data_IF_795113324346
#
_entry.id   IF_795113324346
#
_cell.length_a   1.000
_cell.length_b   1.000
_cell.length_c   1.000
_cell.angle_alpha   90.00
_cell.angle_beta   90.00
_cell.angle_gamma   90.00
#
_symmetry.space_group_name_H-M   'P 1'
#
loop_
_entity.id
_entity.type
_entity.pdbx_description
1 polymer ?
#
# COMPACT_ATOMS: atom_id res chain seq x y z
N UNK A 1 -7.16 6.35 -15.44
CA UNK A 1 -6.65 5.37 -15.37
C UNK A 1 -5.04 6.03 -15.99
N UNK A 2 -3.50 6.32 -15.56
CA UNK A 2 -2.81 6.85 -16.51
C UNK A 2 -1.42 6.28 -16.90
N UNK A 3 -1.49 6.83 -17.77
CA UNK A 3 0.05 6.23 -18.49
C UNK A 3 1.38 6.86 -18.51
N UNK A 4 1.74 6.49 -18.18
CA UNK A 4 3.13 7.39 -17.27
C UNK A 4 4.67 7.16 -18.43
N UNK A 5 4.35 6.29 -19.37
CA UNK A 5 5.48 6.16 -20.07
C UNK A 5 5.04 5.18 -21.68
N UNK A 6 5.82 4.76 -22.39
CA UNK A 6 6.02 4.43 -23.20
C UNK A 6 6.10 2.71 -23.63
N UNK A 7 6.70 2.07 -21.95
CA UNK A 7 6.89 0.79 -21.73
C UNK A 7 5.66 0.17 -21.42
N UNK A 8 5.29 -1.07 -21.83
CA UNK A 8 4.09 -1.76 -21.41
C UNK A 8 3.83 -1.81 -20.44
N UNK A 9 4.33 -1.83 -18.76
CA UNK A 9 4.46 -1.87 -17.89
C UNK A 9 4.20 -0.19 -17.21
N UNK A 10 3.98 0.54 -18.21
CA UNK A 10 4.25 1.81 -18.12
C UNK A 10 2.83 2.52 -17.65
N UNK A 11 2.15 1.56 -17.84
CA UNK A 11 0.10 1.62 -18.10
C UNK A 11 -0.48 1.16 -16.61
N UNK A 12 -1.35 1.81 -16.00
CA UNK A 12 -2.44 1.17 -14.92
C UNK A 12 -3.04 0.10 -14.93
N UNK A 13 -3.21 0.19 -16.17
CA UNK A 13 -4.22 -1.30 -16.59
C UNK A 13 -3.58 -2.83 -17.13
N UNK A 14 -2.22 -2.33 -18.05
CA UNK A 14 -1.72 -3.60 -17.99
C UNK A 14 -0.80 -3.82 -16.76
N UNK A 15 -0.55 -2.89 -15.53
CA UNK A 15 0.04 -3.39 -14.17
C UNK A 15 -0.64 -4.65 -13.42
N UNK A 16 -2.37 -3.78 -12.98
CA UNK A 16 -3.18 -4.70 -12.70
C UNK A 16 -3.19 -5.40 -13.32
N UNK A 17 -3.63 -5.95 -14.46
CA UNK A 17 -3.73 -7.32 -14.88
C UNK A 17 -2.55 -8.51 -14.47
N UNK A 18 -1.11 -8.00 -14.58
CA UNK A 18 -0.03 -8.60 -14.43
C UNK A 18 -0.10 -9.11 -12.94
N UNK A 19 -0.20 -7.70 -11.88
CA UNK A 19 -0.22 -8.02 -10.77
C UNK A 19 -1.36 -9.05 -10.08
N UNK A 20 -2.37 -8.79 -10.54
CA UNK A 20 -3.52 -9.80 -10.41
C UNK A 20 -3.18 -11.40 -10.94
N UNK A 21 -2.95 -11.46 -12.02
CA UNK A 21 -2.13 -12.88 -12.26
C UNK A 21 -1.06 -13.02 -11.49
N UNK A 22 0.16 -12.70 -11.08
CA UNK A 22 1.29 -12.77 -10.39
C UNK A 22 0.48 -13.03 -8.71
N UNK A 23 -0.57 -12.33 -8.05
CA UNK A 23 -1.00 -12.66 -6.92
C UNK A 23 -1.44 -14.41 -6.88
N UNK A 24 -2.68 -14.35 -7.80
CA UNK A 24 -2.97 -15.59 -8.25
C UNK A 24 -2.40 -16.92 -7.78
N UNK A 25 -1.39 -16.66 -9.12
CA UNK A 25 -0.12 -17.18 -9.15
C UNK A 25 0.69 -17.66 -8.09
N UNK A 26 1.03 -16.40 -7.43
CA UNK A 26 1.78 -16.73 -5.81
C UNK A 26 0.74 -17.77 -4.86
N UNK A 27 -0.33 -17.30 -4.97
CA UNK A 27 -1.57 -18.04 -4.26
C UNK A 27 -1.62 -19.74 -4.50
N UNK A 28 -0.58 -20.37 -5.95
CA UNK A 28 -0.94 -21.44 -5.95
C UNK A 28 -1.79 -21.95 -7.54
N UNK A 29 -2.47 -21.13 -7.22
CA UNK A 29 -3.21 -21.32 -8.77
C UNK A 29 -2.83 -21.90 -9.75
N UNK A 30 -3.87 -22.74 -10.60
CA UNK A 30 -2.95 -22.81 -11.97
C UNK A 30 -3.07 -22.02 -13.45
N UNK A 31 -1.76 -21.46 -13.93
CA UNK A 31 -1.68 -20.21 -14.78
C UNK A 31 -3.10 -20.64 -15.83
N UNK A 32 -3.63 -21.55 -16.44
CA UNK A 32 -5.04 -21.97 -16.84
C UNK A 32 -6.01 -21.25 -16.30
N UNK A 33 -6.25 -21.65 -15.18
CA UNK A 33 -7.46 -21.28 -14.26
C UNK A 33 -7.31 -19.64 -13.97
N UNK A 34 -5.98 -19.30 -13.62
CA UNK A 34 -5.64 -17.80 -13.80
C UNK A 34 -6.05 -17.32 -14.87
N UNK A 35 -5.91 -17.40 -16.06
CA UNK A 35 -5.96 -16.73 -17.62
C UNK A 35 -7.94 -16.98 -17.43
N UNK A 36 -8.13 -17.76 -17.31
CA UNK A 36 -9.83 -18.29 -17.46
C UNK A 36 -10.60 -16.54 -16.58
N UNK A 37 -9.90 -16.82 -15.08
CA UNK A 37 -10.63 -15.70 -14.14
C UNK A 37 -10.14 -14.43 -14.74
N UNK A 38 -9.28 -14.13 -15.54
CA UNK A 38 -8.99 -12.95 -15.79
C UNK A 38 -9.82 -12.69 -16.76
N UNK A 39 -9.92 -13.30 -17.82
CA UNK A 39 -10.84 -13.39 -19.08
C UNK A 39 -12.14 -13.30 -18.74
N UNK A 40 -13.10 -13.70 -17.45
CA UNK A 40 -14.08 -13.59 -17.05
C UNK A 40 -14.18 -12.20 -16.35
N UNK A 41 -12.96 -11.75 -15.37
CA UNK A 41 -13.01 -10.14 -14.43
C UNK A 41 -13.04 -9.38 -16.10
N UNK A 42 -12.52 -9.68 -16.93
CA UNK A 42 -12.40 -8.35 -18.01
C UNK A 42 -12.71 -8.42 -19.07
N UNK A 43 -14.01 -9.21 -18.64
CA UNK A 43 -14.62 -9.04 -20.24
C UNK A 43 -14.69 -7.98 -20.90
N UNK A 44 -15.57 -7.16 -20.72
CA UNK A 44 -15.87 -5.73 -20.65
C UNK A 44 -14.55 -4.84 -20.98
N UNK A 45 -13.77 -4.92 -20.58
CA UNK A 45 -12.60 -4.04 -20.86
C UNK A 45 -11.49 -5.19 -22.64
N UNK A 46 -12.03 -6.18 -22.30
CA UNK A 46 -11.54 -7.25 -23.65
C UNK A 46 -12.22 -6.91 -24.61
N UNK A 47 -13.26 -6.59 -24.52
CA UNK A 47 -14.37 -6.41 -25.88
C UNK A 47 -14.34 -4.72 -26.15
N UNK A 48 -13.74 -3.83 -25.15
CA UNK A 48 -13.33 -3.04 -25.24
C UNK A 48 -12.29 -1.85 -26.40
N UNK A 49 -12.36 -1.46 -27.24
CA UNK A 49 -11.62 -1.17 -28.28
C UNK A 49 -10.29 -0.40 -27.92
N UNK A 50 -10.21 0.25 -26.69
CA UNK A 50 -8.97 1.00 -26.38
C UNK A 50 -8.44 0.01 -25.32
N UNK A 51 -8.67 -0.84 -24.80
CA UNK A 51 -8.05 -1.65 -23.46
C UNK A 51 -7.65 -3.50 -24.15
N UNK A 52 -8.72 -3.61 -24.94
CA UNK A 52 -8.76 -5.24 -25.08
C UNK A 52 -7.15 -5.29 -25.48
N UNK A 53 -6.42 -4.77 -26.38
CA UNK A 53 -5.11 -5.15 -27.09
C UNK A 53 -4.45 -4.91 -25.77
N UNK A 54 -4.41 -4.25 -24.89
CA UNK A 54 -3.57 -4.13 -23.88
C UNK A 54 -3.95 -4.83 -22.71
N UNK A 55 -4.86 -5.77 -22.79
CA UNK A 55 -4.96 -6.83 -22.07
C UNK A 55 -4.05 -7.99 -22.47
N UNK A 56 -4.52 -8.36 -23.41
CA UNK A 56 -3.49 -9.58 -24.42
C UNK A 56 -2.35 -9.09 -23.84
N UNK A 57 -1.61 -8.19 -24.00
CA UNK A 57 0.13 -7.67 -24.05
C UNK A 57 0.16 -8.33 -22.64
N UNK A 58 -0.43 -7.90 -21.62
CA UNK A 58 -0.60 -7.75 -20.12
C UNK A 58 -0.23 -9.40 -20.00
N UNK A 59 -1.57 -9.81 -20.26
CA UNK A 59 -1.44 -11.91 -19.97
C UNK A 59 -0.38 -12.45 -20.59
N UNK A 60 0.12 -11.65 -21.76
CA UNK A 60 1.08 -12.63 -22.45
C UNK A 60 2.05 -12.71 -21.65
N UNK A 61 2.77 -11.11 -21.40
CA UNK A 61 3.77 -10.82 -20.47
C UNK A 61 3.90 -11.26 -18.88
N UNK A 62 2.75 -11.79 -18.68
CA UNK A 62 2.68 -13.06 -16.99
C UNK A 62 2.88 -14.08 -17.47
N UNK A 63 2.24 -14.64 -18.39
CA UNK A 63 2.25 -16.36 -19.16
C UNK A 63 3.86 -16.38 -19.23
N UNK A 64 4.43 -15.42 -20.11
CA UNK A 64 5.91 -15.52 -20.33
C UNK A 64 6.72 -15.65 -19.12
N UNK A 65 6.67 -14.46 -18.14
CA UNK A 65 7.38 -14.37 -17.28
C UNK A 65 7.52 -15.50 -16.18
N UNK A 66 6.50 -16.64 -16.53
CA UNK A 66 6.60 -17.67 -15.54
C UNK A 66 6.67 -18.80 -16.84
N UNK A 67 7.21 -18.68 -17.87
CA UNK A 67 7.81 -19.92 -18.46
C UNK A 67 6.20 -20.61 -19.08
N UNK A 68 4.93 -20.41 -18.78
CA UNK A 68 3.59 -20.76 -19.51
C UNK A 68 3.03 -20.08 -20.59
N UNK A 69 3.69 -19.72 -21.24
CA UNK A 69 2.86 -18.39 -22.97
C UNK A 69 1.95 -19.48 -23.16
N UNK A 70 0.61 -19.03 -23.47
CA UNK A 70 0.08 -19.98 -24.22
C UNK A 70 -0.41 -19.58 -25.66
N UNK A 71 -0.32 -20.91 -26.69
CA UNK A 71 0.00 -20.52 -27.97
C UNK A 71 -0.85 -19.45 -28.98
N UNK A 72 -1.79 -19.27 -28.67
CA UNK A 72 -3.04 -18.79 -29.01
C UNK A 72 -3.13 -16.95 -28.39
N UNK A 73 -2.65 -17.11 -26.98
CA UNK A 73 -2.19 -15.77 -26.33
C UNK A 73 -0.65 -15.60 -27.10
N UNK A 74 0.14 -16.20 -27.77
CA UNK A 74 1.01 -15.44 -28.32
C UNK A 74 0.84 -15.07 -29.65
N UNK A 75 -0.03 -15.86 -30.79
CA UNK A 75 -1.00 -15.43 -31.78
C UNK A 75 -1.92 -14.22 -31.74
N UNK A 76 -2.53 -13.54 -30.41
CA UNK A 76 -3.39 -12.64 -30.29
C UNK A 76 -2.35 -11.49 -30.54
N UNK A 77 -0.82 -11.40 -29.66
CA UNK A 77 0.14 -10.58 -29.56
C UNK A 77 0.68 -10.31 -31.07
N UNK A 78 1.23 -11.09 -31.44
CA UNK A 78 1.09 -11.14 -33.38
C UNK A 78 0.18 -10.65 -33.88
N UNK A 79 -0.78 -10.47 -33.52
CA UNK A 79 -1.89 -10.13 -34.51
C UNK A 79 -1.93 -8.37 -34.09
N UNK A 80 -1.87 -8.07 -32.44
CA UNK A 80 -1.89 -6.99 -32.24
C UNK A 80 -0.50 -6.02 -33.13
N UNK A 81 0.77 -6.93 -33.09
CA UNK A 81 1.95 -6.38 -33.99
C UNK A 81 1.55 -5.96 -35.48
N UNK A 82 0.64 -6.68 -35.65
CA UNK A 82 0.74 -7.09 -37.14
C UNK A 82 -0.65 -5.99 -37.87
N UNK A 83 -1.34 -5.78 -37.16
CA UNK A 83 -2.30 -4.98 -37.23
C UNK A 83 -1.86 -3.45 -36.84
N UNK A 84 -0.82 -2.97 -36.18
CA UNK A 84 -0.23 -1.89 -35.16
C UNK A 84 -1.47 -0.99 -34.29
N UNK A 85 -2.22 -1.99 -33.84
CA UNK A 85 -3.71 -1.48 -32.99
C UNK A 85 -2.98 -0.33 -31.87
N UNK A 86 -2.27 -1.14 -30.79
CA UNK A 86 -1.56 -0.63 -30.12
C UNK A 86 -0.88 1.11 -30.11
N UNK A 87 -0.35 1.09 -31.10
CA UNK A 87 0.65 2.30 -31.84
C UNK A 87 -0.84 3.11 -32.14
N UNK A 88 -1.67 2.85 -32.96
CA UNK A 88 -2.40 3.51 -33.34
C UNK A 88 -3.58 4.14 -32.03
N UNK A 89 -3.82 3.59 -31.43
CA UNK A 89 -4.37 3.94 -30.19
C UNK A 89 -3.50 4.88 -29.12
N UNK A 90 -2.47 4.55 -29.02
CA UNK A 90 -1.49 5.73 -28.40
C UNK A 90 -1.37 6.79 -29.20
N UNK A 91 -1.39 6.66 -30.38
CA UNK A 91 -1.57 8.04 -31.25
C UNK A 91 -2.72 8.60 -30.79
N UNK A 92 -3.76 8.18 -30.98
CA UNK A 92 -5.68 8.68 -30.47
C UNK A 92 -5.50 9.21 -29.22
N UNK A 93 -4.85 8.68 -28.57
CA UNK A 93 -4.75 9.29 -26.73
C UNK A 93 -3.54 9.97 -26.48
N UNK A 94 -3.17 11.02 -27.86
CA UNK A 94 -1.87 12.14 -27.74
C UNK A 94 -0.74 11.07 -26.97
N UNK A 95 -0.21 10.08 -26.86
CA UNK A 95 0.82 9.50 -26.13
C UNK A 95 2.29 9.71 -27.20
N UNK A 96 2.82 10.15 -26.25
CA UNK A 96 4.39 10.93 -27.08
C UNK A 96 5.46 9.26 -27.58
N UNK A 97 6.47 9.75 -28.59
CA UNK A 97 6.96 9.26 -29.06
C UNK A 97 6.30 8.04 -29.61
N UNK A 98 5.42 7.31 -30.84
CA UNK A 98 4.81 6.26 -31.21
C UNK A 98 5.47 5.46 -31.77
N UNK A 99 6.82 6.29 -32.06
CA UNK A 99 7.96 5.03 -32.94
C UNK A 99 8.50 4.51 -31.85
N UNK A 100 8.50 4.98 -30.72
CA UNK A 100 9.40 4.36 -29.86
C UNK A 100 8.45 2.95 -29.05
N UNK A 101 7.26 3.71 -28.91
CA UNK A 101 6.14 2.40 -28.27
C UNK A 101 6.16 1.97 -29.51
N UNK A 102 5.62 1.52 -30.86
CA UNK A 102 5.78 0.58 -31.39
C UNK A 102 7.15 -0.11 -31.60
N UNK A 103 7.96 0.16 -31.71
CA UNK A 103 9.30 -0.72 -31.33
C UNK A 103 9.64 -1.79 -29.97
N UNK A 104 8.92 -0.81 -29.00
CA UNK A 104 8.92 -1.46 -27.82
C UNK A 104 7.60 -2.84 -28.30
N UNK A 105 6.82 -2.32 -28.61
CA UNK A 105 5.89 -3.66 -28.59
C UNK A 105 6.59 -4.31 -29.79
N UNK A 106 7.25 -4.17 -30.62
CA UNK A 106 7.60 -4.98 -31.66
C UNK A 106 8.83 -6.02 -30.85
N UNK A 107 9.59 -5.17 -29.99
CA UNK A 107 11.22 -6.06 -29.19
C UNK A 107 9.99 -7.04 -28.67
N UNK A 108 9.40 -6.84 -27.87
CA UNK A 108 8.46 -7.40 -26.59
C UNK A 108 7.70 -8.56 -27.63
N UNK A 109 7.52 -8.52 -28.42
CA UNK A 109 6.50 -9.73 -29.19
C UNK A 109 7.41 -10.65 -29.69
N UNK A 110 8.67 -10.12 -30.13
CA UNK A 110 9.94 -10.87 -30.47
C UNK A 110 10.41 -11.35 -29.33
N UNK A 111 11.01 -11.02 -28.59
CA UNK A 111 11.25 -11.55 -27.07
C UNK A 111 10.48 -12.46 -26.01
N UNK A 112 8.99 -12.57 -26.42
CA UNK A 112 7.92 -13.79 -25.67
C UNK A 112 8.09 -14.78 -26.76
N UNK A 113 8.56 -14.95 -27.89
CA UNK A 113 8.66 -15.49 -28.74
C UNK A 113 9.73 -17.21 -28.36
N UNK A 114 10.69 -16.92 -27.74
CA UNK A 114 11.57 -17.52 -27.43
C UNK A 114 11.51 -17.77 -25.82
N UNK A 115 11.68 -18.72 -25.18
CA UNK A 115 11.31 -19.32 -23.83
C UNK A 115 12.00 -18.39 -23.07
N UNK A 116 11.42 -18.18 -22.11
CA UNK A 116 12.57 -17.62 -20.45
C UNK A 116 12.85 -17.98 -20.32
N UNK A 117 14.34 -17.85 -20.12
CA UNK A 117 15.65 -18.72 -19.97
C UNK A 117 15.28 -18.59 -18.20
N UNK A 118 14.99 -17.80 -17.71
CA UNK A 118 14.87 -18.34 -16.05
C UNK A 118 13.04 -17.41 -15.64
N UNK A 119 12.52 -18.52 -15.82
CA UNK A 119 10.98 -18.25 -15.38
C UNK A 119 11.02 -17.92 -13.62
N UNK A 120 10.09 -17.02 -13.78
CA UNK A 120 9.39 -16.63 -12.68
C UNK A 120 9.15 -17.82 -11.46
N UNK A 121 9.46 -17.87 -10.56
CA UNK A 121 8.86 -19.08 -9.39
C UNK A 121 7.98 -18.23 -8.64
N UNK A 122 6.90 -19.43 -8.09
CA UNK A 122 5.88 -19.06 -6.80
C UNK A 122 6.48 -18.05 -5.83
N UNK A 123 5.97 -16.93 -5.47
CA UNK A 123 6.65 -16.23 -4.07
C UNK A 123 6.01 -17.09 -2.99
N UNK A 124 6.66 -17.86 -2.07
CA UNK A 124 6.05 -17.96 -1.20
C UNK A 124 5.46 -16.60 0.37
N UNK A 125 4.33 -16.72 0.12
CA UNK A 125 3.85 -15.59 1.65
C UNK A 125 4.14 -15.97 2.60
N UNK A 126 5.24 -14.70 3.09
CA UNK A 126 5.72 -14.70 4.46
C UNK A 126 4.40 -14.11 5.36
N UNK A 127 4.07 -14.72 6.35
CA UNK A 127 3.24 -13.97 7.34
C UNK A 127 4.06 -13.74 8.03
N UNK A 128 3.73 -12.57 9.05
CA UNK A 128 4.28 -11.86 10.09
C UNK A 128 3.07 -11.57 11.40
N UNK A 129 3.53 -11.22 12.31
CA UNK A 129 2.99 -10.89 13.26
C UNK A 129 3.69 -8.91 13.52
N UNK A 130 2.47 -8.34 13.94
CA UNK A 130 2.85 -7.13 14.90
C UNK A 130 3.83 -7.44 15.91
N UNK A 131 4.72 -6.91 16.27
CA UNK A 131 5.76 -6.87 17.39
C UNK A 131 4.90 -6.22 18.58
N UNK A 132 3.88 -6.12 18.66
CA UNK A 132 2.76 -4.97 19.61
C UNK A 132 1.60 -5.99 19.66
N UNK A 133 0.61 -5.76 20.85
CA UNK A 133 -0.34 -6.08 21.39
C UNK A 133 -1.40 -4.84 20.77
N UNK A 134 -2.92 -5.39 20.65
CA UNK A 134 -3.82 -4.41 20.82
C UNK A 134 -3.66 -3.12 22.50
N UNK A 135 -3.91 -2.08 22.57
CA UNK A 135 -3.62 -1.64 23.44
C UNK A 135 -2.57 -1.32 24.49
N UNK A 136 -1.48 -1.90 23.90
CA UNK A 136 0.00 -1.12 24.37
C UNK A 136 0.24 -0.19 24.50
N UNK A 137 0.44 0.43 25.12
CA UNK A 137 0.92 1.85 25.44
C UNK A 137 2.81 1.84 25.43
N UNK A 138 2.89 2.41 24.37
CA UNK A 138 4.28 2.52 23.94
C UNK A 138 5.10 4.04 24.33
N UNK A 139 6.05 4.51 24.73
CA UNK A 139 7.28 5.48 25.09
C UNK A 139 8.33 5.14 24.20
N UNK A 140 8.70 6.50 23.80
CA UNK A 140 9.83 6.68 23.06
C UNK A 140 10.72 7.82 23.08
N UNK A 141 11.37 8.35 23.16
CA UNK A 141 12.45 9.66 23.38
C UNK A 141 12.40 10.04 21.71
N UNK A 142 12.02 11.58 21.47
CA UNK A 142 11.91 12.37 20.67
C UNK A 142 13.73 12.72 21.03
N UNK A 143 14.33 13.66 19.70
CA UNK A 143 15.13 14.39 18.91
C UNK A 143 15.81 15.37 20.28
N UNK A 144 15.00 15.55 20.63
CA UNK A 144 15.85 16.36 21.96
C UNK A 144 15.36 15.72 23.34
N UNK A 145 15.36 14.49 23.43
CA UNK A 145 15.95 13.83 24.36
C UNK A 145 14.52 13.62 25.82
N UNK A 146 13.14 14.25 25.51
CA UNK A 146 11.99 14.31 26.08
C UNK A 146 11.18 12.69 25.39
N UNK A 147 10.08 12.33 26.36
CA UNK A 147 9.58 11.43 25.71
C UNK A 147 7.92 11.90 25.06
N UNK A 148 7.87 10.87 23.88
CA UNK A 148 6.62 10.92 23.24
C UNK A 148 6.05 9.38 23.67
N UNK A 149 4.89 9.54 22.64
CA UNK A 149 3.77 8.30 23.17
C UNK A 149 2.77 7.96 22.48
N UNK A 150 2.48 6.65 22.09
CA UNK A 150 0.90 6.65 21.09
C UNK A 150 0.84 5.39 21.75
N UNK A 151 -0.66 4.64 21.70
CA UNK A 151 -1.52 3.53 21.69
C UNK A 151 -1.69 2.78 20.41
N UNK A 152 -1.05 1.43 20.78
CA UNK A 152 -1.50 0.58 19.70
C UNK A 152 -2.86 0.27 19.58
N UNK A 153 -4.04 0.48 18.61
CA UNK A 153 -5.06 0.33 18.34
C UNK A 153 -5.55 -1.11 17.98
N UNK A 154 -5.06 -1.67 16.60
CA UNK A 154 -4.96 -2.44 16.27
C UNK A 154 -3.38 -3.60 16.13
N UNK A 155 -3.39 -4.76 16.23
CA UNK A 155 -2.42 -5.36 15.83
C UNK A 155 -2.64 -6.49 15.35
N UNK A 156 -2.14 -6.58 13.65
CA UNK A 156 -2.41 -7.99 13.09
C UNK A 156 -1.48 -8.96 13.72
N UNK A 157 -1.91 -10.03 13.63
CA UNK A 157 -1.29 -11.69 13.67
C UNK A 157 -1.29 -12.06 12.77
N UNK A 158 0.10 -12.74 12.16
CA UNK A 158 0.13 -14.23 10.48
C UNK A 158 -0.93 -13.22 9.90
N UNK A 159 -0.30 -12.44 9.35
CA UNK A 159 -0.51 -11.44 8.68
C UNK A 159 0.00 -11.15 7.60
N UNK A 160 0.02 -11.14 6.39
CA UNK A 160 1.28 -10.66 5.63
C UNK A 160 1.98 -9.18 5.16
N UNK A 161 0.91 -8.33 5.88
CA UNK A 161 1.37 -7.06 6.05
C UNK A 161 1.86 -6.88 7.51
N UNK A 162 1.51 -7.80 8.72
CA UNK A 162 1.42 -7.34 10.07
C UNK A 162 1.34 -6.19 10.38
N UNK A 163 0.33 -5.43 9.75
CA UNK A 163 -0.49 -4.15 10.45
C UNK A 163 -0.78 -3.93 11.78
N UNK A 164 -0.29 -2.53 12.07
CA UNK A 164 -0.32 -2.13 13.83
C UNK A 164 -0.76 -0.35 13.21
N UNK A 165 -1.86 -0.63 13.73
CA UNK A 165 -2.53 0.77 13.83
C UNK A 165 -1.95 1.74 14.96
N UNK A 166 -1.65 2.77 14.96
CA UNK A 166 -1.12 3.63 16.64
C UNK A 166 -2.14 4.64 16.37
N UNK A 167 -2.03 5.53 17.93
CA UNK A 167 -2.91 7.00 17.47
C UNK A 167 -1.40 7.36 18.64
N UNK A 168 -0.87 8.71 18.13
CA UNK A 168 0.15 9.59 18.82
C UNK A 168 -0.78 9.86 20.21
N UNK A 169 -0.15 10.25 21.21
CA UNK A 169 -1.27 11.05 22.43
C UNK A 169 -0.28 12.18 22.79
N UNK A 170 -1.15 13.21 22.87
CA UNK A 170 -0.44 14.53 22.93
C UNK A 170 0.28 14.86 24.36
N UNK A 171 1.43 14.37 24.56
CA UNK A 171 2.17 14.22 25.42
C UNK A 171 3.55 14.37 25.01
N UNK A 172 4.26 15.44 25.64
CA UNK A 172 5.74 15.73 25.94
C UNK A 172 5.96 15.60 27.19
N UNK A 173 7.09 14.56 27.75
CA UNK A 173 7.87 14.66 29.05
C UNK A 173 8.79 15.12 29.03
N UNK A 174 9.77 15.21 30.29
CA UNK A 174 10.91 15.54 30.57
C UNK A 174 11.60 13.80 31.00
N UNK A 175 10.53 13.47 31.53
CA UNK A 175 10.91 11.92 32.13
C UNK A 175 9.70 10.79 32.00
N UNK A 176 10.19 9.47 31.93
CA UNK A 176 9.27 8.79 31.66
C UNK A 176 7.94 8.59 31.71
N UNK A 177 6.82 8.76 31.40
CA UNK A 177 5.25 8.87 31.72
C UNK A 177 5.11 7.51 32.53
N UNK A 178 4.18 7.78 33.42
CA UNK A 178 3.40 6.25 33.94
C UNK A 178 2.36 6.12 32.92
N UNK A 179 1.95 5.15 33.03
CA UNK A 179 0.47 4.45 32.58
C UNK A 179 -0.25 5.16 32.97
N UNK A 180 -0.64 5.93 34.20
CA UNK A 180 -2.11 6.30 34.98
C UNK A 180 -1.92 7.92 34.16
N UNK A 181 -1.17 8.43 34.15
CA UNK A 181 -0.64 9.83 33.17
C UNK A 181 -1.56 9.95 31.94
N UNK A 182 -1.13 8.49 31.36
CA UNK A 182 -1.11 8.21 29.71
C UNK A 182 -2.65 7.73 29.35
N UNK A 183 -3.13 7.07 30.48
CA UNK A 183 -4.85 6.82 30.48
C UNK A 183 -5.64 8.27 30.85
N UNK A 184 -5.07 9.32 31.02
CA UNK A 184 -5.63 10.57 31.23
C UNK A 184 -5.57 11.46 30.10
N UNK A 185 -4.76 11.09 29.42
CA UNK A 185 -4.52 12.00 28.34
C UNK A 185 -5.02 12.48 27.32
N UNK A 186 -5.11 13.17 26.38
CA UNK A 186 -5.87 13.63 25.12
C UNK A 186 -4.62 13.16 24.03
N UNK A 187 -5.41 12.41 23.14
CA UNK A 187 -4.99 12.16 21.86
C UNK A 187 -3.96 12.97 20.92
N UNK A 188 -3.27 13.24 20.51
CA UNK A 188 -2.61 14.07 19.73
C UNK A 188 -3.25 14.34 18.13
N UNK A 189 -4.22 15.57 18.37
CA UNK A 189 -5.04 16.30 16.99
C UNK A 189 -3.70 17.33 16.85
N UNK A 190 -3.33 17.18 15.66
CA UNK A 190 -2.49 17.83 14.59
C UNK A 190 -3.40 19.32 13.56
N UNK A 191 -2.92 20.31 13.94
CA UNK A 191 -3.64 21.50 12.86
C UNK A 191 -2.59 21.61 11.22
N UNK A 192 -3.39 21.12 10.46
CA UNK A 192 -2.49 21.34 8.82
C UNK A 192 -3.71 22.24 7.79
N UNK A 193 -2.99 22.39 6.76
CA UNK A 193 -3.99 23.29 5.80
C UNK A 193 -4.05 22.47 4.35
N UNK A 194 -4.91 22.29 4.16
CA UNK A 194 -5.22 21.92 2.89
C UNK A 194 -6.15 22.59 1.80
N UNK A 195 -5.79 22.55 0.72
CA UNK A 195 -6.53 23.12 -0.36
C UNK A 195 -6.62 24.49 0.07
N UNK A 196 -6.07 25.08 1.00
CA UNK A 196 -6.25 26.60 1.38
C UNK A 196 -7.52 26.85 2.24
N UNK A 197 -7.80 25.33 3.33
CA UNK A 197 -8.44 25.06 4.47
C UNK A 197 -7.54 24.53 5.82
N UNK A 198 -8.03 25.25 6.60
CA UNK A 198 -7.76 24.84 7.90
C UNK A 198 -8.62 23.71 8.27
N UNK A 199 -7.24 22.83 8.74
CA UNK A 199 -8.14 21.15 9.31
C UNK A 199 -7.53 20.88 10.46
N UNK A 200 -8.26 20.51 11.48
CA UNK A 200 -7.78 19.54 12.68
C UNK A 200 -8.09 17.96 12.56
N UNK A 201 -6.59 17.63 12.42
CA UNK A 201 -6.85 15.96 11.43
C UNK A 201 -5.94 15.16 13.22
N UNK A 202 -7.59 13.62 13.11
CA UNK A 202 -6.89 12.70 14.05
C UNK A 202 -6.26 12.07 13.42
N UNK A 203 -5.82 11.28 13.41
CA UNK A 203 -4.74 10.43 12.42
C UNK A 203 -4.44 8.86 13.58
N UNK A 204 -5.38 8.12 13.16
CA UNK A 204 -4.73 6.74 13.11
C UNK A 204 -3.27 6.41 11.81
N UNK A 205 -2.51 5.91 12.29
CA UNK A 205 -1.51 5.35 11.32
C UNK A 205 -1.25 4.16 10.95
N UNK A 206 -1.41 3.54 10.13
CA UNK A 206 -0.93 1.88 9.83
C UNK A 206 0.33 1.92 9.29
N UNK A 207 0.85 1.47 10.15
CA UNK A 207 2.74 0.93 10.22
C UNK A 207 2.39 -0.72 9.82
N UNK A 208 2.94 -0.88 8.67
CA UNK A 208 3.26 -2.32 7.96
C UNK A 208 4.22 -2.64 7.82
N UNK A 209 4.12 -3.89 7.85
CA UNK A 209 5.51 -4.89 7.57
C UNK A 209 6.54 -4.87 8.83
N UNK A 210 6.55 -5.05 9.92
CA UNK A 210 7.57 -4.83 11.10
C UNK A 210 9.00 -6.14 10.49
N UNK A 211 10.02 -5.85 9.65
CA UNK A 211 11.45 -6.26 9.77
C UNK A 211 12.21 -6.24 10.82
N UNK A 212 12.36 -7.50 11.32
CA UNK A 212 13.54 -7.34 12.35
C UNK A 212 14.70 -7.04 12.32
N UNK A 213 15.39 -6.88 11.40
CA UNK A 213 16.51 -6.64 10.80
C UNK A 213 16.36 -4.58 10.38
N UNK A 214 15.95 -4.85 9.71
CA UNK A 214 15.83 -3.34 9.21
C UNK A 214 15.06 -2.49 10.03
N UNK A 215 14.24 -2.49 11.03
CA UNK A 215 13.65 -1.85 11.78
C UNK A 215 14.34 -1.84 13.47
N UNK A 216 15.28 -2.72 14.02
CA UNK A 216 15.91 -3.14 14.71
C UNK A 216 16.28 -1.76 15.74
N UNK A 217 16.61 -0.96 15.45
CA UNK A 217 17.16 0.41 15.53
C UNK A 217 16.04 1.13 16.34
N UNK A 218 14.85 1.57 15.73
CA UNK A 218 13.60 2.17 15.76
C UNK A 218 12.85 0.93 16.96
N UNK A 219 12.40 -0.14 16.85
CA UNK A 219 12.25 -1.10 17.45
C UNK A 219 12.88 -0.73 19.39
N UNK A 220 14.19 -0.78 19.17
CA UNK A 220 14.73 -0.87 20.34
C UNK A 220 14.57 0.51 21.14
N UNK A 221 13.91 1.28 20.52
CA UNK A 221 13.69 2.75 20.99
C UNK A 221 12.22 2.89 21.41
N UNK A 222 11.54 1.96 21.37
CA UNK A 222 10.51 1.80 21.56
C UNK A 222 10.12 0.61 22.67
N UNK A 223 9.12 1.45 23.73
CA UNK A 223 9.37 0.72 25.40
C UNK A 223 7.75 0.32 25.41
N UNK A 224 7.61 -0.35 25.69
CA UNK A 224 5.73 -0.84 26.54
C UNK A 224 6.19 -0.67 27.74
N UNK A 225 5.06 0.17 28.29
CA UNK A 225 5.26 0.45 29.31
C UNK A 225 3.75 0.22 30.42
N UNK A 226 2.92 -0.83 29.48
CA UNK A 226 1.50 -1.40 29.83
C UNK A 226 0.61 -1.34 29.42
N UNK A 227 -0.70 -1.69 29.35
CA UNK A 227 -1.62 -1.78 28.21
C UNK A 227 -3.13 -1.62 28.72
N UNK A 228 -3.68 -0.80 27.40
CA UNK A 228 -4.79 -0.60 28.27
C UNK A 228 -6.13 -1.12 27.36
N UNK A 229 -7.10 -1.46 28.19
CA UNK A 229 -8.56 -2.21 27.33
C UNK A 229 -9.05 -1.29 26.80
N UNK A 230 -9.01 -1.77 25.28
CA UNK A 230 -9.61 -1.29 23.96
C UNK A 230 -10.78 -2.00 23.96
N UNK A 231 -12.15 -0.93 23.72
CA UNK A 231 -12.96 -1.67 23.00
C UNK A 231 -12.70 -1.88 21.82
N UNK A 232 -13.66 -2.88 20.96
CA UNK A 232 -13.43 -3.05 19.33
C UNK A 232 -13.57 -1.51 18.75
N UNK A 233 -12.29 -0.88 18.25
CA UNK A 233 -12.90 0.16 17.53
C UNK A 233 -12.77 0.31 16.02
N UNK A 234 -14.03 0.53 15.41
CA UNK A 234 -14.38 0.75 13.90
C UNK A 234 -13.08 2.02 13.63
N UNK A 235 -12.08 1.86 12.88
CA UNK A 235 -11.42 2.84 11.86
C UNK A 235 -11.28 2.74 10.78
N UNK A 236 -11.37 3.85 9.89
CA UNK A 236 -11.06 4.19 8.58
C UNK A 236 -9.16 4.82 8.72
N UNK A 237 -8.86 3.96 8.10
CA UNK A 237 -7.25 3.95 7.95
C UNK A 237 -7.03 5.28 7.10
N UNK A 238 -6.41 6.53 7.58
CA UNK A 238 -6.31 7.44 6.74
C UNK A 238 -4.67 7.87 6.52
N UNK A 239 -3.88 7.12 6.96
CA UNK A 239 -2.61 7.31 6.94
C UNK A 239 -1.69 5.82 6.82
N UNK A 240 -0.72 5.47 5.52
CA UNK A 240 0.33 4.33 5.86
C UNK A 240 1.63 5.08 6.22
N UNK A 241 2.24 4.50 6.97
CA UNK A 241 3.36 4.93 7.37
C UNK A 241 4.69 3.46 7.25
N UNK A 242 5.60 3.59 7.69
CA UNK A 242 6.61 2.75 8.34
C UNK A 242 7.06 2.73 9.64
N UNK A 243 7.74 2.29 10.10
CA UNK A 243 8.47 2.32 11.92
C UNK A 243 9.84 3.60 11.15
N UNK A 244 10.24 3.25 10.33
CA UNK A 244 11.51 4.47 10.36
C UNK A 244 10.64 5.99 10.61
N UNK A 245 9.46 6.05 10.18
CA UNK A 245 8.80 7.76 10.26
C UNK A 245 8.18 7.85 11.68
N UNK A 246 8.11 6.44 12.49
CA UNK A 246 7.37 7.25 13.38
C UNK A 246 7.90 7.67 13.88
N UNK A 247 9.00 8.16 14.86
CA UNK A 247 9.59 9.33 15.26
C UNK A 247 9.40 11.07 14.61
N UNK A 248 9.99 10.96 13.20
CA UNK A 248 9.67 12.15 12.72
C UNK A 248 8.31 12.75 12.19
N UNK A 249 7.57 11.93 12.69
CA UNK A 249 5.86 11.91 12.38
C UNK A 249 5.45 12.30 13.69
N UNK A 250 5.62 11.87 14.60
CA UNK A 250 4.93 12.57 15.89
C UNK A 250 5.86 13.94 16.15
N UNK A 251 6.81 14.23 15.65
CA UNK A 251 7.78 15.27 15.88
C UNK A 251 7.07 16.72 14.79
N UNK A 252 6.88 16.30 14.45
CA UNK A 252 5.92 17.24 12.80
C UNK A 252 4.49 17.46 13.13
N UNK A 253 3.59 16.53 13.72
CA UNK A 253 2.45 16.64 13.99
C UNK A 253 2.36 16.98 15.59
N UNK A 254 3.28 17.31 16.76
CA UNK A 254 2.99 17.68 18.07
C UNK A 254 3.82 19.60 17.94
N UNK A 255 4.56 19.68 16.84
CA UNK A 255 4.99 21.08 16.13
C UNK A 255 3.42 21.85 15.89
N UNK A 256 2.45 21.18 15.96
CA UNK A 256 1.54 21.85 14.87
C UNK A 256 0.08 21.45 15.97
N UNK A 257 -0.11 21.47 17.03
CA UNK A 257 -0.89 20.88 17.69
C UNK A 257 -2.32 22.16 17.56
N UNK A 258 -3.28 21.20 17.65
CA UNK A 258 -4.57 21.54 17.61
C UNK A 258 -5.25 22.39 19.05
N UNK A 259 -5.89 23.17 19.21
CA UNK A 259 -6.74 23.48 20.36
C UNK A 259 -7.38 23.04 20.58
N UNK A 260 -8.14 21.73 19.89
CA UNK A 260 -9.02 20.89 20.32
C UNK A 260 -8.86 20.00 21.06
N UNK A 261 -9.38 19.56 21.96
CA UNK A 261 -8.68 18.50 22.61
C UNK A 261 -9.66 17.19 22.96
N UNK A 262 -9.15 15.64 22.86
CA UNK A 262 -10.23 14.81 22.72
C UNK A 262 -9.65 13.48 23.70
N UNK A 263 -10.14 13.69 24.97
CA UNK A 263 -9.35 12.54 26.21
C UNK A 263 -9.41 11.32 24.82
N UNK A 264 -8.21 10.69 25.32
CA UNK A 264 -8.14 8.85 24.76
C UNK A 264 -8.93 8.11 25.11
N UNK A 265 -9.58 8.22 26.64
CA UNK A 265 -10.59 7.76 27.44
C UNK A 265 -11.75 7.85 26.35
N UNK A 266 -11.84 9.10 25.86
CA UNK A 266 -12.99 9.40 24.71
C UNK A 266 -12.87 8.51 23.62
N UNK A 267 -11.78 8.85 23.15
CA UNK A 267 -11.67 8.15 21.95
C UNK A 267 -11.65 6.51 21.60
N UNK A 268 -11.23 5.82 22.54
CA UNK A 268 -11.38 4.62 22.64
C UNK A 268 -12.23 3.87 22.77
N UNK A 269 -13.44 4.54 23.67
CA UNK A 269 -14.53 4.31 23.46
C UNK A 269 -15.75 4.46 22.83
N UNK A 270 -15.78 5.65 22.18
CA UNK A 270 -16.90 5.95 21.00
C UNK A 270 -16.77 6.49 20.16
N UNK A 271 -15.48 6.66 19.59
CA UNK A 271 -15.13 7.34 17.70
C UNK A 271 -14.94 6.26 17.08
N UNK A 272 -15.82 5.70 16.08
CA UNK A 272 -15.42 6.03 14.32
C UNK A 272 -14.23 6.71 14.29
N UNK A 273 -12.91 5.82 13.65
CA UNK A 273 -11.78 7.09 12.97
C UNK A 273 -12.66 7.32 11.88
N UNK A 274 -13.53 8.33 11.82
CA UNK A 274 -14.29 9.17 10.92
C UNK A 274 -13.14 10.34 10.82
N UNK A 275 -12.23 10.88 9.71
CA UNK A 275 -11.99 12.02 9.40
C UNK A 275 -12.88 13.51 10.17
N UNK A 276 -12.32 13.54 11.22
CA UNK A 276 -13.59 14.86 11.94
C UNK A 276 -12.95 16.07 11.08
N UNK A 277 -13.71 15.99 10.52
CA UNK A 277 -13.26 17.57 9.89
C UNK A 277 -14.32 18.77 10.84
N UNK A 278 -13.41 19.86 11.82
CA UNK A 278 -14.08 20.28 12.30
C UNK A 278 -14.54 21.67 11.34
N UNK A 279 -15.42 22.08 11.37
CA UNK A 279 -15.61 23.30 10.82
C UNK A 279 -15.36 24.42 11.32
#
# INVERSE_FOLDING_TARGET
MGTWGQKLTSDDFTLDIISEFFELFDNGEDPRDIRIKLETNYADSIDDEDEGHLFWLALAKAQWDIGSLDKDILKKVETIVKTDIDTTKWIELDGENPKKRRRLIQEFSNEIKIPRAKPRKRKKKIFRSSPFEKGDVVVFKTSNGEYGSFVVVTAEKDTQFATTTIVFLNIISKTEPKISIIAQSDILIFFTEANGYPQHIIEALDIGIYSPIKDKKVYEQLKVIGRLKIKKVKHEVNTHSSWSNVFGGFEHRISYPSKQKISLKKFLGYLPIQKIIFE
#
